data_IF_248236455672
#
_entry.id   IF_248236455672
#
_cell.length_a   1.000
_cell.length_b   1.000
_cell.length_c   1.000
_cell.angle_alpha   90.00
_cell.angle_beta   90.00
_cell.angle_gamma   90.00
#
_symmetry.space_group_name_H-M   'P 1'
#
loop_
_entity.id
_entity.type
_entity.pdbx_description
1 polymer ?
#
# COMPACT_ATOMS: atom_id res chain seq x y z
N UNK A 1 10.59 -2.10 -11.50
CA UNK A 1 9.33 -2.42 -10.41
C UNK A 1 7.61 -2.24 -11.33
N UNK A 2 6.66 -3.02 -11.58
CA UNK A 2 5.28 -2.59 -12.05
C UNK A 2 4.51 -1.48 -10.55
N UNK A 3 4.22 -0.50 -10.06
CA UNK A 3 4.43 -0.02 -8.99
C UNK A 3 3.09 0.14 -9.39
N UNK A 4 1.71 -0.06 -7.98
CA UNK A 4 0.32 0.56 -7.37
C UNK A 4 0.39 1.66 -6.82
N UNK A 5 -0.40 2.08 -6.42
CA UNK A 5 -0.45 3.51 -5.34
C UNK A 5 -1.87 3.25 -4.48
N UNK A 6 -1.85 3.22 -3.27
CA UNK A 6 -3.14 3.12 -2.15
C UNK A 6 -2.57 4.58 -1.87
N UNK A 7 -4.08 4.85 -1.77
CA UNK A 7 -3.81 6.58 -0.64
C UNK A 7 -5.50 6.18 0.00
N UNK A 8 -5.62 6.66 1.26
CA UNK A 8 -6.47 6.90 2.19
C UNK A 8 -6.41 8.00 2.88
N UNK A 9 -7.53 8.48 3.11
CA UNK A 9 -8.03 9.47 4.09
C UNK A 9 -9.05 9.21 4.88
N UNK A 10 -9.03 9.28 6.28
CA UNK A 10 -10.32 9.28 7.13
C UNK A 10 -11.13 9.81 6.87
N UNK A 11 -11.67 11.29 6.48
CA UNK A 11 -12.14 12.22 6.05
C UNK A 11 -12.23 12.55 4.45
N UNK A 12 -13.09 13.44 4.28
CA UNK A 12 -13.40 14.23 2.82
C UNK A 12 -12.57 15.24 2.74
N UNK A 13 -11.05 14.63 2.30
CA UNK A 13 -10.27 16.18 2.52
C UNK A 13 -9.42 15.44 0.70
N UNK A 14 -10.28 15.63 -0.25
CA UNK A 14 -9.19 15.50 -1.38
C UNK A 14 -8.10 15.96 -1.80
N UNK A 15 -8.02 17.10 -1.23
CA UNK A 15 -6.54 17.80 -1.29
C UNK A 15 -5.23 16.89 -0.31
N UNK A 16 -5.60 15.93 0.51
CA UNK A 16 -4.55 15.51 1.30
C UNK A 16 -4.55 14.17 0.59
N UNK A 17 -5.38 13.63 -0.47
CA UNK A 17 -5.22 12.62 -1.28
C UNK A 17 -4.61 12.50 -2.55
N UNK A 18 -5.14 14.27 -3.08
CA UNK A 18 -3.77 14.48 -4.50
C UNK A 18 -2.33 14.55 -3.92
N UNK A 19 -2.30 15.25 -2.38
CA UNK A 19 -1.04 15.27 -1.82
C UNK A 19 -0.01 13.88 -2.03
N UNK A 20 -1.09 12.86 -1.56
CA UNK A 20 -0.20 11.51 -0.98
C UNK A 20 0.13 10.86 -2.69
N UNK A 21 -1.08 11.04 -3.52
CA UNK A 21 -0.59 10.65 -4.67
C UNK A 21 0.35 11.18 -5.30
N UNK A 22 0.39 12.39 -5.61
CA UNK A 22 1.64 13.23 -5.94
C UNK A 22 2.63 12.80 -5.39
N UNK A 23 3.58 12.67 -4.18
CA UNK A 23 4.06 12.63 -3.22
C UNK A 23 4.67 10.81 -4.34
N UNK A 24 3.94 10.02 -3.95
CA UNK A 24 3.67 8.42 -4.46
C UNK A 24 4.31 8.19 -5.73
N UNK A 25 4.03 9.23 -7.09
CA UNK A 25 4.05 9.13 -8.30
C UNK A 25 5.52 9.70 -8.33
N UNK A 26 6.44 10.91 -7.62
CA UNK A 26 7.51 11.32 -7.62
C UNK A 26 8.58 10.39 -7.27
N UNK A 27 8.01 9.44 -6.20
CA UNK A 27 8.92 8.48 -5.69
C UNK A 27 9.04 7.49 -6.93
N UNK A 28 8.05 6.95 -7.39
CA UNK A 28 7.94 6.08 -8.49
C UNK A 28 8.89 6.59 -9.62
N UNK A 29 8.51 7.70 -9.86
CA UNK A 29 9.21 7.82 -10.89
C UNK A 29 11.11 8.61 -10.46
N UNK A 30 11.26 8.63 -9.27
CA UNK A 30 12.42 8.73 -9.27
C UNK A 30 12.91 6.87 -8.99
N UNK A 31 12.65 6.36 -8.54
CA UNK A 31 12.78 4.67 -8.41
C UNK A 31 13.05 4.35 -10.08
N UNK A 32 12.13 5.03 -10.76
CA UNK A 32 12.08 4.30 -12.25
C UNK A 32 11.16 3.09 -12.63
N UNK A 33 10.25 3.23 -11.75
CA UNK A 33 9.04 2.02 -10.87
C UNK A 33 8.14 2.70 -12.50
N UNK A 34 7.45 1.37 -13.45
CA UNK A 34 5.98 1.76 -14.14
C UNK A 34 4.72 1.69 -13.41
N UNK A 35 4.02 2.84 -13.37
CA UNK A 35 3.08 3.03 -12.54
C UNK A 35 2.09 2.41 -13.25
N UNK A 36 1.52 1.04 -12.80
CA UNK A 36 0.36 0.39 -13.23
C UNK A 36 -0.95 0.74 -12.94
N UNK A 37 -0.88 1.50 -12.08
CA UNK A 37 -2.59 1.63 -11.59
C UNK A 37 -2.35 2.45 -10.21
N UNK A 38 -3.69 3.19 -9.51
CA UNK A 38 -3.81 3.89 -8.34
C UNK A 38 -5.20 3.58 -7.99
N UNK A 39 -5.05 3.24 -6.44
CA UNK A 39 -6.23 3.27 -5.71
C UNK A 39 -6.78 4.64 -4.52
N UNK A 40 -7.31 4.79 -4.59
CA UNK A 40 -7.35 6.03 -3.30
C UNK A 40 -9.41 5.73 -3.10
N UNK A 41 -9.25 6.02 -1.37
CA UNK A 41 -10.25 6.31 -1.10
C UNK A 41 -10.52 7.23 1.04
N UNK A 42 -11.49 7.29 0.90
CA UNK A 42 -11.80 7.67 2.12
C UNK A 42 -12.34 6.84 2.67
N UNK A 43 -11.96 6.66 4.17
CA UNK A 43 -12.47 5.10 4.92
C UNK A 43 -11.77 5.48 6.09
N UNK A 44 -11.70 4.63 7.18
CA UNK A 44 -11.48 4.54 8.11
C UNK A 44 -10.13 3.69 8.26
N UNK A 45 -9.28 3.78 9.18
CA UNK A 45 -8.12 2.37 9.31
C UNK A 45 -8.22 1.73 10.21
N UNK A 46 -9.78 1.78 10.61
CA UNK A 46 -10.24 0.34 12.24
C UNK A 46 -10.23 -0.73 10.83
N UNK A 47 -10.36 -0.67 10.00
CA UNK A 47 -11.32 -1.73 9.24
C UNK A 47 -10.28 -2.03 7.58
N UNK A 48 -9.65 -3.51 7.51
CA UNK A 48 -9.51 -3.51 5.92
C UNK A 48 -10.59 -3.24 4.75
N UNK A 49 -11.89 -3.49 5.12
CA UNK A 49 -12.74 -3.87 4.39
C UNK A 49 -13.38 -2.39 3.66
N UNK A 50 -12.19 -2.39 2.72
CA UNK A 50 -12.70 -0.77 1.78
C UNK A 50 -12.43 -1.08 0.30
N UNK A 51 -12.76 -0.73 -0.77
CA UNK A 51 -12.95 -1.22 -1.95
C UNK A 51 -12.19 -0.65 -2.79
N UNK A 52 -10.94 0.24 -2.35
CA UNK A 52 -9.78 0.76 -3.03
C UNK A 52 -8.40 -0.37 -2.40
N UNK A 53 -8.89 -0.43 -1.22
CA UNK A 53 -8.26 -1.66 -0.65
C UNK A 53 -7.62 -2.96 -1.05
N UNK A 54 -9.01 -3.38 -1.43
CA UNK A 54 -9.26 -4.74 -2.17
C UNK A 54 -9.28 -5.02 -3.80
N UNK A 55 -9.27 -3.50 -4.23
CA UNK A 55 -8.70 -3.36 -5.77
C UNK A 55 -7.04 -3.92 -5.79
N UNK A 56 -5.95 -3.35 -4.73
CA UNK A 56 -5.33 -2.90 -4.88
C UNK A 56 -4.41 -4.92 -4.49
N UNK A 57 -5.53 -5.40 -4.09
CA UNK A 57 -4.99 -7.06 -3.63
C UNK A 57 -5.13 -7.91 -4.92
N UNK A 58 -6.60 -7.19 -5.12
CA UNK A 58 -6.82 -7.83 -6.31
C UNK A 58 -5.80 -7.96 -7.65
N UNK A 59 -5.30 -6.77 -8.08
CA UNK A 59 -3.91 -6.45 -8.46
C UNK A 59 -3.39 -7.14 -8.46
N UNK A 60 -2.73 -7.32 -7.25
CA UNK A 60 -1.29 -8.15 -6.40
C UNK A 60 -1.62 -9.44 -7.01
N UNK A 61 -2.71 -10.25 -6.33
CA UNK A 61 -3.51 -11.38 -7.07
C UNK A 61 -2.71 -12.06 -8.66
N UNK A 62 -3.31 -11.00 -8.98
CA UNK A 62 -3.50 -11.19 -10.39
C UNK A 62 -1.90 -11.09 -11.35
N UNK A 63 -1.00 -11.24 -10.22
CA UNK A 63 0.07 -11.13 -10.72
C UNK A 63 0.64 -9.65 -11.95
N UNK A 64 -0.45 -8.43 -11.69
CA UNK A 64 0.03 -7.35 -12.09
C UNK A 64 0.73 -6.26 -11.34
N UNK A 65 1.59 -6.46 -10.50
CA UNK A 65 1.95 -5.52 -9.39
C UNK A 65 3.43 -6.35 -8.83
N UNK A 66 4.30 -5.70 -8.80
CA UNK A 66 5.85 -6.07 -8.22
C UNK A 66 5.49 -5.07 -6.54
N UNK A 67 5.11 -3.92 -6.88
CA UNK A 67 5.31 -2.95 -5.55
C UNK A 67 4.50 -2.64 -5.19
N UNK A 68 3.43 -2.11 -3.89
CA UNK A 68 2.60 -1.36 -3.96
C UNK A 68 2.98 -0.13 -3.00
N UNK A 69 2.88 1.00 -2.86
CA UNK A 69 3.18 2.21 -2.90
C UNK A 69 2.34 3.04 -2.27
N UNK A 70 2.98 3.66 -0.62
CA UNK A 70 1.96 3.86 0.17
C UNK A 70 2.70 5.41 0.84
N UNK A 71 2.12 6.13 1.88
CA UNK A 71 2.39 7.17 1.86
C UNK A 71 3.52 6.52 3.84
N UNK A 72 2.36 6.06 4.35
CA UNK A 72 3.13 5.29 5.66
C UNK A 72 2.02 3.88 5.86
N UNK A 73 2.51 3.31 6.67
CA UNK A 73 1.76 1.49 7.03
C UNK A 73 0.64 2.34 7.78
N UNK A 74 0.03 3.03 8.54
CA UNK A 74 -0.76 3.18 8.71
C UNK A 74 -2.15 3.37 7.81
N UNK A 75 -1.73 3.53 6.52
CA UNK A 75 -3.09 3.97 5.15
C UNK A 75 -3.32 2.59 4.76
N UNK A 76 -2.94 1.51 5.54
CA UNK A 76 -3.34 0.07 5.39
C UNK A 76 -4.45 -0.22 6.31
N UNK A 77 -3.76 0.28 7.48
CA UNK A 77 -5.01 0.05 8.63
C UNK A 77 -3.98 -0.01 9.80
N UNK A 78 -5.18 0.55 11.03
CA UNK A 78 -4.71 0.74 12.52
C UNK A 78 -4.65 -0.22 13.28
N UNK A 79 -5.15 -1.61 12.74
CA UNK A 79 -5.65 -3.02 13.24
C UNK A 79 -4.15 -3.72 13.03
N UNK A 80 -3.27 -3.95 13.53
CA UNK A 80 -1.70 -4.10 13.61
C UNK A 80 -2.15 -5.79 13.19
N UNK A 81 -2.72 -6.52 13.68
CA UNK A 81 -3.21 -8.01 13.33
C UNK A 81 -3.51 -8.64 12.15
N UNK A 82 -4.43 -7.53 11.52
CA UNK A 82 -4.77 -7.28 10.03
C UNK A 82 -3.94 -6.89 9.00
N UNK A 83 -3.57 -5.76 9.61
CA UNK A 83 -2.71 -5.27 8.46
C UNK A 83 -1.63 -6.00 8.41
N UNK A 84 -0.86 -6.84 8.86
CA UNK A 84 0.10 -7.51 9.23
C UNK A 84 -0.42 -9.07 8.14
N UNK A 85 -1.62 -9.76 8.21
CA UNK A 85 -2.29 -10.54 7.59
C UNK A 85 -2.25 -9.86 6.07
N UNK A 86 -2.44 -8.71 5.78
CA UNK A 86 -2.94 -8.18 4.60
C UNK A 86 -1.41 -7.83 3.84
N UNK A 87 -0.49 -7.78 4.30
CA UNK A 87 0.89 -7.81 4.23
C UNK A 87 1.71 -8.85 3.90
N UNK A 88 0.92 -10.19 4.64
CA UNK A 88 1.33 -11.71 4.12
C UNK A 88 0.83 -12.12 2.84
N UNK A 89 -0.26 -11.94 2.49
CA UNK A 89 -1.36 -12.17 1.49
C UNK A 89 -0.49 -11.71 -0.01
N UNK A 90 0.37 -10.31 0.29
CA UNK A 90 0.75 -9.60 -0.70
C UNK A 90 2.20 -10.13 -0.95
N UNK A 91 3.23 -10.36 0.23
CA UNK A 91 3.90 -11.18 -0.02
C UNK A 91 4.20 -12.58 -0.49
N UNK A 92 3.12 -13.39 -0.11
CA UNK A 92 2.93 -14.93 -0.89
C UNK A 92 2.80 -14.67 -2.38
N UNK A 93 2.49 -13.49 -2.98
CA UNK A 93 2.13 -13.43 -4.36
C UNK A 93 3.22 -12.52 -5.23
N UNK A 94 4.74 -12.59 -4.37
CA UNK A 94 5.74 -11.74 -4.13
C UNK A 94 5.58 -10.64 -4.84
N UNK A 95 4.48 -9.58 -4.11
CA UNK A 95 4.21 -7.69 -3.80
C UNK A 95 4.52 -7.71 -3.01
N UNK A 96 5.87 -6.22 -2.88
CA UNK A 96 6.32 -6.02 -2.00
C UNK A 96 5.51 -4.47 -1.48
N UNK A 97 5.34 -4.15 -0.19
CA UNK A 97 4.94 -2.90 0.00
C UNK A 97 5.83 -2.00 0.58
N UNK A 98 5.84 -0.62 -0.16
CA UNK A 98 7.01 0.62 0.34
C UNK A 98 6.43 1.28 0.64
N UNK A 99 6.92 1.72 2.16
CA UNK A 99 6.37 3.18 2.66
C UNK A 99 7.39 4.20 2.55
N UNK A 100 6.62 5.09 1.45
CA UNK A 100 7.67 6.38 0.96
C UNK A 100 8.36 7.01 1.85
N UNK A 101 7.49 7.43 3.09
CA UNK A 101 7.92 8.39 4.35
C UNK A 101 9.22 7.46 4.84
N UNK A 102 8.85 6.54 5.08
CA UNK A 102 10.47 5.83 6.17
C UNK A 102 11.16 5.37 4.55
N UNK A 103 10.92 5.76 3.43
CA UNK A 103 11.71 5.19 2.74
C UNK A 103 11.79 3.07 2.71
N UNK A 104 10.71 2.18 3.13
CA UNK A 104 11.24 1.13 4.10
C UNK A 104 10.05 0.38 2.82
N UNK A 105 10.91 -0.75 2.53
CA UNK A 105 10.12 -1.96 1.47
C UNK A 105 10.15 -2.85 2.51
N UNK A 106 8.48 -2.87 2.62
CA UNK A 106 8.29 -4.13 4.12
C UNK A 106 7.47 -5.21 3.39
N UNK A 107 7.87 -6.66 3.72
CA UNK A 107 7.45 -7.82 3.05
C UNK A 107 7.04 -8.74 4.34
N UNK A 108 6.57 -9.78 4.47
CA UNK A 108 6.21 -10.67 5.81
C UNK A 108 7.65 -11.13 6.35
N UNK A 109 8.86 -11.08 5.84
CA UNK A 109 9.79 -11.42 6.61
C UNK A 109 10.23 -10.01 7.35
N UNK A 110 10.14 -9.12 7.59
CA UNK A 110 10.15 -8.04 8.45
C UNK A 110 9.49 -7.90 9.47
N UNK A 111 8.82 -8.64 9.77
CA UNK A 111 7.75 -9.33 11.02
C UNK A 111 8.59 -10.44 11.95
N UNK A 112 9.12 -11.15 11.04
CA UNK A 112 10.12 -12.65 11.57
C UNK A 112 11.34 -11.93 12.85
N UNK A 113 11.39 -12.82 13.74
CA UNK A 113 10.89 -13.74 14.35
C UNK A 113 9.77 -13.22 15.32
N UNK A 114 9.96 -11.82 15.37
CA UNK A 114 8.85 -10.94 16.60
C UNK A 114 7.12 -12.02 16.09
N UNK A 115 6.66 -11.90 15.37
CA UNK A 115 5.34 -11.24 14.59
C UNK A 115 4.83 -12.88 14.17
N UNK A 116 5.88 -14.13 14.27
CA UNK A 116 5.08 -15.49 14.27
C UNK A 116 4.03 -16.19 15.29
#
# INVERSE_FOLDING_TARGET
MKAYFYCRVAHDDSFSLERQAKELRRYAEQAGYTIVGAAAEHGSGMTLDRPALQEVMEAGLAGKVDVVLISSLDRIGRDWGMTKQYIALLTEHKVKLLCVRERMMIDSSSFSPFFT
#
